data_IF_000695913678
#
_entry.id   IF_000695913678
#
_cell.length_a   1.000
_cell.length_b   1.000
_cell.length_c   1.000
_cell.angle_alpha   90.00
_cell.angle_beta   90.00
_cell.angle_gamma   90.00
#
_symmetry.space_group_name_H-M   'P 1'
#
loop_
_entity.id
_entity.type
_entity.pdbx_description
1 polymer ?
#
# COMPACT_ATOMS: atom_id res chain seq x y z
N UNK A 1 11.07 0.68 -29.63
CA UNK A 1 10.42 0.55 -28.24
C UNK A 1 11.69 0.15 -27.53
N UNK A 2 11.56 0.75 -26.49
CA UNK A 2 13.08 0.31 -25.71
C UNK A 2 12.49 -0.85 -24.68
N UNK A 3 13.74 -1.59 -24.75
CA UNK A 3 13.72 -2.95 -24.04
C UNK A 3 13.70 -2.98 -22.89
N UNK A 4 12.67 -3.46 -21.70
CA UNK A 4 13.49 -3.66 -20.51
C UNK A 4 14.14 -5.21 -20.29
N UNK A 5 15.33 -4.42 -19.96
CA UNK A 5 16.39 -5.58 -19.57
C UNK A 5 16.34 -6.15 -17.95
N UNK A 6 15.25 -6.91 -17.60
CA UNK A 6 15.12 -7.40 -16.10
C UNK A 6 16.19 -8.92 -16.16
N UNK A 7 16.53 -9.73 -15.59
CA UNK A 7 16.34 -11.02 -15.43
C UNK A 7 15.99 -11.28 -14.02
N UNK A 8 15.24 -12.19 -14.01
CA UNK A 8 14.34 -12.99 -12.80
C UNK A 8 14.94 -14.69 -12.70
N UNK A 9 15.42 -15.20 -11.62
CA UNK A 9 15.57 -16.69 -11.41
C UNK A 9 14.24 -17.02 -11.66
N UNK A 10 14.36 -18.55 -11.92
CA UNK A 10 13.18 -19.61 -12.38
C UNK A 10 12.00 -19.26 -11.18
N UNK A 11 12.32 -19.05 -10.14
CA UNK A 11 11.33 -18.88 -8.98
C UNK A 11 10.96 -17.48 -8.98
N UNK A 12 11.00 -16.55 -9.10
CA UNK A 12 10.98 -15.24 -9.45
C UNK A 12 9.67 -15.39 -10.74
N UNK A 13 10.58 -15.93 -11.63
CA UNK A 13 9.34 -16.32 -13.05
C UNK A 13 8.09 -17.32 -12.84
N UNK A 14 8.38 -17.96 -12.00
CA UNK A 14 7.28 -18.90 -11.67
C UNK A 14 6.48 -17.89 -10.87
N UNK A 15 6.90 -17.09 -9.61
CA UNK A 15 5.67 -15.93 -9.08
C UNK A 15 5.04 -15.69 -9.94
N UNK A 16 5.82 -14.62 -11.34
CA UNK A 16 5.26 -13.00 -11.85
C UNK A 16 4.29 -14.51 -12.68
N UNK A 17 4.55 -15.31 -13.44
CA UNK A 17 3.72 -16.12 -14.38
C UNK A 17 2.06 -16.36 -13.96
N UNK A 18 1.83 -16.96 -12.26
CA UNK A 18 0.94 -17.39 -11.56
C UNK A 18 0.11 -16.04 -11.22
N UNK A 19 0.91 -14.85 -10.99
CA UNK A 19 0.35 -13.71 -10.57
C UNK A 19 -0.33 -13.33 -12.28
N UNK A 20 0.51 -13.33 -13.34
CA UNK A 20 -0.49 -12.59 -14.55
C UNK A 20 -1.53 -13.52 -14.78
N UNK A 21 -1.32 -15.35 -14.72
CA UNK A 21 -2.34 -15.90 -14.73
C UNK A 21 -4.00 -15.41 -13.96
N UNK A 22 -3.66 -15.28 -12.49
CA UNK A 22 -4.45 -14.81 -11.42
C UNK A 22 -5.20 -13.73 -12.50
N UNK A 23 -4.33 -12.88 -13.11
CA UNK A 23 -4.96 -11.16 -13.51
C UNK A 23 -5.40 -11.54 -15.00
N UNK A 24 -5.47 -12.59 -15.81
CA UNK A 24 -5.79 -12.94 -17.02
C UNK A 24 -4.86 -12.56 -18.02
N UNK A 25 -3.52 -12.02 -17.73
CA UNK A 25 -2.61 -11.70 -18.76
C UNK A 25 -1.89 -12.34 -19.28
N UNK A 26 -0.89 -12.18 -20.40
CA UNK A 26 0.29 -12.78 -20.59
C UNK A 26 1.44 -12.21 -19.85
N UNK A 27 2.44 -12.65 -19.41
CA UNK A 27 3.36 -12.71 -18.73
C UNK A 27 4.13 -11.23 -18.92
N UNK A 28 4.18 -10.75 -20.19
CA UNK A 28 4.88 -9.95 -21.11
C UNK A 28 4.41 -8.01 -20.42
N UNK A 29 2.98 -8.32 -20.65
CA UNK A 29 1.63 -7.46 -20.44
C UNK A 29 1.78 -7.61 -18.94
N UNK A 30 1.85 -8.46 -18.09
CA UNK A 30 1.93 -8.06 -16.68
C UNK A 30 2.97 -7.63 -16.08
N UNK A 31 4.53 -7.69 -16.41
CA UNK A 31 5.39 -7.16 -16.03
C UNK A 31 5.87 -5.68 -16.61
N UNK A 32 4.85 -5.64 -18.08
CA UNK A 32 5.06 -3.40 -18.25
C UNK A 32 3.84 -3.18 -17.37
N UNK A 33 2.88 -3.47 -16.91
CA UNK A 33 1.59 -2.77 -15.97
C UNK A 33 2.57 -2.84 -14.74
N UNK A 34 3.20 -3.93 -14.29
CA UNK A 34 3.57 -3.40 -12.93
C UNK A 34 3.93 -2.27 -12.25
N UNK A 35 4.98 -1.25 -13.36
CA UNK A 35 5.47 -0.48 -12.16
C UNK A 35 4.32 0.64 -12.55
N UNK A 36 3.38 0.61 -13.69
CA UNK A 36 2.01 1.65 -13.64
C UNK A 36 0.98 1.04 -12.59
N UNK A 37 1.16 0.01 -11.83
CA UNK A 37 0.14 -0.40 -10.76
C UNK A 37 1.12 0.12 -9.28
N UNK A 38 1.95 -0.06 -9.45
CA UNK A 38 2.79 0.53 -8.45
C UNK A 38 2.85 1.81 -7.93
N UNK A 39 3.24 2.28 -8.79
CA UNK A 39 2.92 4.05 -9.33
C UNK A 39 1.68 4.61 -8.62
N UNK A 40 0.35 3.97 -9.25
CA UNK A 40 -0.97 4.19 -8.92
C UNK A 40 -1.14 3.81 -7.33
N UNK A 41 -0.79 2.40 -7.12
CA UNK A 41 -0.63 2.19 -5.14
C UNK A 41 0.22 3.16 -4.60
N UNK A 42 1.56 3.51 -4.87
CA UNK A 42 1.68 4.91 -4.05
C UNK A 42 1.11 6.23 -4.04
N UNK A 43 0.57 6.46 -4.68
CA UNK A 43 -0.19 7.55 -4.69
C UNK A 43 -1.36 7.58 -4.27
N UNK A 44 -1.87 6.30 -4.26
CA UNK A 44 -3.10 5.84 -3.53
C UNK A 44 -2.82 6.31 -2.15
N UNK A 45 -1.85 5.29 -1.63
CA UNK A 45 -1.27 5.44 -0.31
C UNK A 45 -1.09 6.82 0.60
N UNK A 46 -0.30 7.41 -0.41
CA UNK A 46 0.27 9.01 -0.12
C UNK A 46 -1.16 9.82 0.17
N UNK A 47 -2.40 10.08 -0.76
CA UNK A 47 -3.62 10.19 -0.86
C UNK A 47 -4.44 9.71 0.47
N UNK A 48 -4.44 8.54 0.93
CA UNK A 48 -4.91 7.65 2.07
C UNK A 48 -4.80 8.56 3.45
N UNK A 49 -3.23 8.31 3.58
CA UNK A 49 -2.17 8.89 4.75
C UNK A 49 -2.53 10.48 4.93
N UNK A 50 -2.41 11.03 3.48
CA UNK A 50 -2.66 12.43 4.15
C UNK A 50 -4.13 12.98 4.32
N UNK A 51 -5.26 12.43 3.88
CA UNK A 51 -6.32 12.41 4.12
C UNK A 51 -6.97 12.08 5.50
N UNK A 52 -6.52 10.94 5.72
CA UNK A 52 -6.68 10.41 7.39
C UNK A 52 -6.30 11.51 8.45
N UNK A 53 -4.66 11.81 7.95
CA UNK A 53 -4.16 12.76 9.05
C UNK A 53 -4.88 14.02 8.84
N UNK A 54 -5.74 14.17 7.74
CA UNK A 54 -6.35 15.74 8.03
C UNK A 54 -7.85 15.82 8.63
N UNK A 55 -8.36 14.44 8.93
CA UNK A 55 -9.58 14.16 9.65
C UNK A 55 -9.47 13.41 10.39
N UNK A 56 -8.29 13.20 11.09
CA UNK A 56 -7.80 12.61 12.95
C UNK A 56 -9.02 13.23 13.56
N UNK A 57 -8.38 14.61 13.60
CA UNK A 57 -9.09 15.19 14.40
C UNK A 57 -10.79 14.78 14.69
N UNK A 58 -11.43 14.98 13.50
CA UNK A 58 -12.78 15.47 13.57
C UNK A 58 -13.31 13.70 13.66
N UNK A 59 -12.57 12.44 13.77
CA UNK A 59 -12.83 11.48 13.90
C UNK A 59 -12.45 11.11 15.25
N UNK A 60 -11.48 11.49 16.01
CA UNK A 60 -10.99 11.75 17.37
C UNK A 60 -12.38 12.28 18.05
N UNK A 61 -12.79 13.36 17.66
CA UNK A 61 -13.99 13.58 18.81
C UNK A 61 -15.10 13.00 18.36
N UNK A 62 -15.08 12.54 16.75
CA UNK A 62 -16.86 12.18 16.62
C UNK A 62 -16.79 10.64 17.34
N UNK A 63 -15.63 10.07 17.20
CA UNK A 63 -15.54 8.38 18.18
C UNK A 63 -14.59 8.86 19.45
N UNK A 64 -14.99 9.53 19.80
CA UNK A 64 -13.87 9.50 21.30
C UNK A 64 -14.13 8.59 22.04
N UNK A 65 -14.89 7.80 22.17
CA UNK A 65 -15.14 6.14 23.21
C UNK A 65 -14.90 5.01 22.33
N UNK A 66 -14.42 4.83 21.13
CA UNK A 66 -14.36 3.84 20.25
C UNK A 66 -13.12 3.48 19.89
N UNK A 67 -12.13 4.35 20.48
CA UNK A 67 -10.40 4.40 20.24
C UNK A 67 -10.52 2.99 20.95
N UNK A 68 -9.75 1.88 19.94
CA UNK A 68 -9.03 0.58 20.90
C UNK A 68 -7.99 0.96 21.72
N UNK A 69 -8.29 0.26 22.82
CA UNK A 69 -7.23 0.63 24.32
C UNK A 69 -5.49 0.90 23.71
N UNK A 70 -5.43 0.14 22.45
CA UNK A 70 -3.44 0.55 22.49
C UNK A 70 -2.86 2.01 22.09
N UNK A 71 -3.80 2.79 22.74
CA UNK A 71 -3.71 4.34 21.84
C UNK A 71 -3.14 5.23 23.41
N UNK A 72 -3.46 5.14 24.39
CA UNK A 72 -3.47 5.85 25.98
C UNK A 72 -2.18 5.94 26.42
N UNK A 73 -1.14 5.10 26.40
CA UNK A 73 -0.25 4.85 26.76
C UNK A 73 1.08 5.83 27.19
N UNK A 74 0.96 6.52 25.93
CA UNK A 74 1.93 7.92 25.87
C UNK A 74 1.71 9.57 26.13
N UNK A 75 0.48 9.42 26.57
CA UNK A 75 0.12 10.97 27.12
C UNK A 75 -0.04 11.18 28.62
N UNK A 76 0.29 9.54 29.79
CA UNK A 76 0.46 10.22 30.86
C UNK A 76 1.83 10.33 31.80
N UNK A 77 2.75 10.98 30.85
CA UNK A 77 4.16 10.69 31.49
C UNK A 77 4.82 11.99 31.84
N UNK A 78 4.22 12.78 31.50
CA UNK A 78 4.66 14.25 31.81
C UNK A 78 3.90 14.64 32.71
N UNK A 79 3.32 14.37 33.85
CA UNK A 79 2.28 14.76 34.59
C UNK A 79 2.70 14.02 36.24
N UNK A 80 3.95 13.79 36.50
CA UNK A 80 4.32 13.22 37.72
C UNK A 80 5.53 14.41 38.52
#
# INVERSE_FOLDING_TARGET
>A
MPSLNISFTEDELEAVRAAAAAEGKSLKQYVHDLPLREQQRIQFVRYAVTWGERHRSEFDEAFANEIPPSGHENRQVDAA
#
